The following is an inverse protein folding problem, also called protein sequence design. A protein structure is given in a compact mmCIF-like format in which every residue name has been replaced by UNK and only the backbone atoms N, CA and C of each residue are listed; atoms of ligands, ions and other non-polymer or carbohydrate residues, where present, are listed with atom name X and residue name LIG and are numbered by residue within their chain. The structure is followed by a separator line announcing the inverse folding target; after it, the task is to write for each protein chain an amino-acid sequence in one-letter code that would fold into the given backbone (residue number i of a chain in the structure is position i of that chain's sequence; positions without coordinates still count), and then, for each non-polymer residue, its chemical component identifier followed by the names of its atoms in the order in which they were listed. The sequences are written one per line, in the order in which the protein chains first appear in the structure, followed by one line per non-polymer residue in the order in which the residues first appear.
data_IF_631828378435
#
_entry.id   IF_631828378435
#
_cell.length_a   1.000
_cell.length_b   1.000
_cell.length_c   1.000
_cell.angle_alpha   90.00
_cell.angle_beta   90.00
_cell.angle_gamma   90.00
#
_symmetry.space_group_name_H-M   'P 1'
#
loop_
_entity.id
_entity.type
_entity.pdbx_description
1 polymer ?
#
# COMPACT_ATOMS: atom_id res chain seq x y z
N UNK A 1 -9.42 14.11 -0.81
CA UNK A 1 -9.61 13.23 0.13
C UNK A 1 -10.92 12.44 0.70
N UNK A 2 -11.05 10.72 0.88
CA UNK A 2 -12.18 10.55 1.31
C UNK A 2 -12.21 10.27 2.74
N UNK A 3 -12.87 11.21 3.52
CA UNK A 3 -12.78 11.20 4.74
C UNK A 3 -13.74 10.04 5.48
N UNK A 4 -14.26 9.68 4.72
CA UNK A 4 -15.44 8.45 5.49
C UNK A 4 -15.21 6.87 4.67
N UNK A 5 -14.13 6.96 3.78
CA UNK A 5 -13.76 5.69 3.07
C UNK A 5 -12.81 4.59 4.62
N UNK A 6 -13.71 3.76 4.67
CA UNK A 6 -13.10 2.42 5.30
C UNK A 6 -12.11 1.01 4.84
N UNK A 7 -13.10 1.43 3.74
CA UNK A 7 -12.37 -0.11 3.23
C UNK A 7 -12.38 0.50 1.79
N UNK A 8 -11.21 0.12 1.13
CA UNK A 8 -11.22 0.23 -0.51
C UNK A 8 -10.44 -0.82 -1.19
N UNK A 9 -11.24 -1.85 -1.80
CA UNK A 9 -11.16 -2.66 -3.24
C UNK A 9 -10.86 -2.92 -4.62
N UNK A 10 -9.35 -2.27 -5.13
CA UNK A 10 -9.17 -2.15 -6.55
C UNK A 10 -8.42 -3.17 -7.30
N UNK A 11 -9.21 -4.05 -7.86
CA UNK A 11 -8.58 -5.11 -8.43
C UNK A 11 -10.01 -6.15 -8.70
N UNK A 12 -10.15 -6.90 -9.67
CA UNK A 12 -10.70 -8.06 -9.88
C UNK A 12 -10.55 -9.52 -8.36
N UNK A 13 -10.79 -9.71 -7.93
CA UNK A 13 -10.60 -10.53 -6.61
C UNK A 13 -10.20 -12.14 -7.27
N UNK A 14 -10.08 -12.34 -8.55
CA UNK A 14 -9.73 -13.30 -9.38
C UNK A 14 -8.89 -13.07 -10.52
N UNK A 15 -7.55 -12.94 -10.14
CA UNK A 15 -6.73 -13.49 -11.32
C UNK A 15 -6.44 -12.00 -12.31
N UNK A 16 -5.66 -10.87 -11.83
CA UNK A 16 -5.78 -9.78 -12.42
C UNK A 16 -4.33 -10.30 -13.30
N UNK A 17 -4.56 -10.77 -14.85
CA UNK A 17 -3.80 -10.91 -15.69
C UNK A 17 -2.73 -10.32 -16.05
N UNK A 18 -3.03 -9.18 -16.23
CA UNK A 18 -2.24 -7.57 -16.20
C UNK A 18 -1.27 -7.08 -14.93
N UNK A 19 -0.22 -6.83 -15.17
CA UNK A 19 0.95 -6.58 -13.98
C UNK A 19 0.29 -4.91 -13.45
N UNK A 20 0.10 -4.96 -11.92
CA UNK A 20 -0.49 -3.60 -11.85
C UNK A 20 0.40 -2.67 -12.15
N UNK A 21 -0.10 -1.46 -11.99
CA UNK A 21 0.71 0.09 -12.56
C UNK A 21 1.08 1.21 -10.93
N UNK A 22 0.34 0.50 -10.04
CA UNK A 22 0.08 0.82 -8.76
C UNK A 22 1.32 0.98 -8.09
N UNK A 23 2.05 1.84 -7.81
CA UNK A 23 3.79 1.80 -7.20
C UNK A 23 3.44 2.04 -5.98
N UNK A 24 4.46 1.75 -5.38
CA UNK A 24 4.51 1.77 -3.55
C UNK A 24 4.48 3.58 -3.60
N UNK A 25 4.82 4.30 -3.90
CA UNK A 25 4.62 5.87 -3.98
C UNK A 25 3.40 6.01 -4.33
N UNK A 26 2.54 5.63 -5.33
CA UNK A 26 0.80 5.79 -5.41
C UNK A 26 -0.03 5.34 -3.97
N UNK A 27 0.85 4.41 -3.21
CA UNK A 27 0.00 4.59 -1.65
C UNK A 27 -0.17 5.53 -0.75
N UNK A 28 0.69 6.72 -0.83
CA UNK A 28 0.60 7.99 -0.28
C UNK A 28 -0.69 8.44 -0.87
N UNK A 29 -1.17 8.34 -1.42
CA UNK A 29 -2.46 9.15 -1.37
C UNK A 29 -3.73 8.45 -0.27
N UNK A 30 -3.32 7.07 0.37
CA UNK A 30 -4.07 7.30 1.26
C UNK A 30 -3.62 7.16 2.12
N UNK A 31 -2.48 8.21 2.65
CA UNK A 31 -2.43 8.74 4.19
C UNK A 31 -3.17 9.62 4.24
N UNK A 32 -3.80 10.73 3.34
CA UNK A 32 -4.92 11.75 3.36
C UNK A 32 -6.57 10.97 3.83
N UNK A 33 -6.71 9.50 4.37
CA UNK A 33 -7.96 8.64 4.45
C UNK A 33 -8.04 8.47 5.88
N UNK A 34 -8.80 8.84 6.61
CA UNK A 34 -7.95 8.83 8.31
C UNK A 34 -8.71 7.78 8.52
N UNK A 35 -9.69 7.71 7.93
CA UNK A 35 -10.45 6.10 8.67
C UNK A 35 -10.43 4.50 7.90
N UNK A 36 -9.76 4.95 6.71
CA UNK A 36 -8.95 4.12 5.84
C UNK A 36 -8.54 2.72 7.00
N UNK A 37 -9.17 1.33 6.72
CA UNK A 37 -8.68 0.25 7.72
C UNK A 37 -8.31 -0.69 7.12
N UNK A 38 -9.00 -1.30 5.78
CA UNK A 38 -8.57 -1.79 4.67
C UNK A 38 -8.44 -1.70 3.48
N UNK A 39 -7.40 -2.25 2.72
CA UNK A 39 -7.15 -1.53 1.28
C UNK A 39 -6.71 -3.23 0.80
N UNK A 40 -7.12 -3.43 -0.70
CA UNK A 40 -7.06 -4.78 -1.06
C UNK A 40 -6.87 -4.12 -2.48
N UNK A 41 -5.40 -3.82 -3.10
CA UNK A 41 -5.01 -3.77 -4.70
C UNK A 41 -3.67 -4.63 -4.57
N UNK A 42 -3.47 -4.87 -6.11
CA UNK A 42 -2.56 -5.04 -6.85
C UNK A 42 -1.62 -4.08 -6.99
N UNK A 43 0.27 -4.56 -6.73
CA UNK A 43 0.95 -3.19 -6.77
C UNK A 43 2.24 -4.03 -7.81
N UNK A 44 2.96 -2.52 -8.15
CA UNK A 44 4.29 -3.16 -9.06
C UNK A 44 5.69 -2.46 -7.70
N UNK A 45 6.10 -3.19 -7.17
CA UNK A 45 7.26 -3.40 -5.75
C UNK A 45 8.33 -3.57 -6.52
N UNK A 46 8.19 -3.78 -7.89
CA UNK A 46 9.90 -3.92 -8.68
C UNK A 46 10.90 -2.93 -8.63
N UNK A 47 10.50 -1.89 -8.71
CA UNK A 47 10.84 -0.72 -8.68
C UNK A 47 11.57 -0.44 -7.15
N UNK A 48 12.61 -0.40 -6.82
CA UNK A 48 13.02 0.24 -5.39
C UNK A 48 12.93 1.44 -4.83
N UNK A 49 12.17 1.58 -4.18
CA UNK A 49 11.89 2.66 -3.56
C UNK A 49 12.72 3.16 -2.40
N UNK A 50 13.56 3.94 -2.92
CA UNK A 50 15.03 4.91 -2.18
C UNK A 50 14.41 5.16 -0.90
N UNK A 51 15.23 5.34 0.45
CA UNK A 51 14.50 6.13 1.89
C UNK A 51 14.56 7.58 1.29
N UNK A 52 15.23 8.01 0.66
CA UNK A 52 15.06 9.30 0.19
C UNK A 52 13.70 10.02 -0.30
N UNK A 53 12.85 8.98 -1.29
CA UNK A 53 11.42 8.58 -2.00
C UNK A 53 10.96 8.44 -0.45
N UNK A 54 11.05 7.98 0.49
CA UNK A 54 10.63 7.90 1.71
C UNK A 54 10.33 9.19 2.26
N UNK A 55 11.31 9.60 2.59
CA UNK A 55 11.46 11.29 3.06
C UNK A 55 10.53 12.43 3.03
N UNK A 56 10.21 12.40 1.75
CA UNK A 56 9.59 13.59 1.25
C UNK A 56 7.55 13.28 2.06
N UNK A 57 7.63 11.90 2.75
CA UNK A 57 6.37 12.12 3.14
C UNK A 57 5.52 13.52 4.32
N UNK A 58 6.66 14.59 4.03
CA UNK A 58 6.05 15.42 5.24
C UNK A 58 5.89 15.14 6.82
N UNK A 59 5.53 14.10 6.88
CA UNK A 59 5.15 13.79 8.39
C UNK A 59 4.11 12.94 8.72
N UNK A 60 3.34 13.58 7.41
CA UNK A 60 1.76 12.36 7.15
C UNK A 60 2.02 11.05 7.14
N UNK A 61 1.02 10.45 8.15
CA UNK A 61 1.33 8.80 7.94
C UNK A 61 -0.24 8.42 7.89
N UNK A 62 -0.77 7.62 8.09
CA UNK A 62 -2.09 6.77 8.34
C UNK A 62 -2.19 5.68 9.50
N UNK A 63 -2.66 6.24 10.76
CA UNK A 63 -2.96 5.30 11.61
C UNK A 63 -4.16 4.62 11.89
N UNK A 64 -4.75 4.53 10.72
CA UNK A 64 -5.89 3.69 10.74
C UNK A 64 -5.57 2.45 10.14
N UNK A 65 -4.85 2.37 9.10
CA UNK A 65 -4.68 1.14 7.83
C UNK A 65 -4.15 0.29 8.86
N UNK A 66 -4.78 -0.86 9.09
CA UNK A 66 -4.29 -2.51 9.26
C UNK A 66 -4.13 -3.71 8.55
N UNK A 67 -4.93 -3.36 7.84
CA UNK A 67 -4.74 -4.84 6.17
C UNK A 67 -4.54 -4.13 5.06
N UNK A 68 -3.56 -4.45 4.55
CA UNK A 68 -3.11 -4.38 3.25
C UNK A 68 -3.27 -6.09 2.33
N UNK A 69 -3.93 -6.23 1.08
CA UNK A 69 -4.01 -7.32 0.82
C UNK A 69 -3.61 -6.87 -0.63
N UNK A 70 -2.11 -7.25 -0.56
CA UNK A 70 -1.30 -7.17 -1.95
C UNK A 70 -1.75 -7.83 -2.94
N UNK A 71 -2.73 -9.06 -3.25
CA UNK A 71 -3.85 -9.27 -4.27
C UNK A 71 -2.19 -10.69 -5.16
N UNK A 72 -2.41 -10.39 -6.31
CA UNK A 72 -0.82 -10.66 -7.01
C UNK A 72 -0.04 -9.36 -7.63
N UNK A 73 0.72 -8.88 -6.38
CA UNK A 73 1.74 -7.93 -6.53
C UNK A 73 2.84 -8.62 -6.61
N UNK A 74 3.73 -8.01 -7.74
CA UNK A 74 5.54 -8.09 -8.05
C UNK A 74 5.86 -7.14 -7.14
N UNK A 75 6.53 -8.37 -6.32
CA UNK A 75 7.43 -7.68 -5.59
C UNK A 75 9.11 -8.03 -5.64
N UNK A 76 9.79 -7.04 -5.57
CA UNK A 76 11.48 -7.70 -5.91
C UNK A 76 12.13 -7.51 -4.45
N UNK A 77 11.72 -6.57 -3.75
CA UNK A 77 12.39 -6.99 -2.23
C UNK A 77 11.36 -6.33 -1.18
N UNK A 78 10.75 -7.70 -0.66
CA UNK A 78 10.09 -7.43 0.65
C UNK A 78 10.07 -6.59 2.01
N UNK A 79 11.78 -6.34 2.12
CA UNK A 79 12.19 -6.02 3.39
C UNK A 79 12.00 -4.32 3.12
N UNK A 80 12.46 -3.95 2.10
CA UNK A 80 12.31 -2.31 1.46
C UNK A 80 10.64 -1.75 1.05
N UNK A 81 10.25 -2.84 0.68
CA UNK A 81 8.78 -2.51 0.88
C UNK A 81 7.67 -2.37 2.17
N UNK A 82 8.22 -3.40 3.18
CA UNK A 82 7.39 -3.02 4.42
C UNK A 82 8.15 -2.17 4.84
N UNK A 83 9.65 -1.97 4.86
CA UNK A 83 10.02 -0.38 5.52
C UNK A 83 9.57 1.13 5.27
N UNK A 84 9.05 1.05 3.89
CA UNK A 84 8.51 1.61 3.48
C UNK A 84 6.60 1.82 4.04
N UNK A 85 6.04 0.38 3.78
CA UNK A 85 4.99 0.45 4.51
C UNK A 85 4.72 1.12 5.64
N UNK A 86 5.70 0.87 6.54
CA UNK A 86 5.52 1.17 8.04
C UNK A 86 5.82 2.55 8.48
N UNK A 87 6.47 3.07 7.07
CA UNK A 87 6.42 4.74 7.19
C UNK A 87 5.18 5.16 7.26
N UNK A 88 4.44 5.03 6.03
CA UNK A 88 3.18 5.33 5.80
C UNK A 88 2.03 5.29 6.74
N UNK A 89 1.99 4.01 7.18
CA UNK A 89 1.10 3.10 7.78
C UNK A 89 1.70 2.15 8.89
N UNK A 90 2.32 3.30 9.68
CA UNK A 90 2.47 2.58 11.29
C UNK A 90 1.69 1.85 11.46
N UNK A 91 0.51 1.78 11.69
CA UNK A 91 -0.59 0.79 12.30
C UNK A 91 -0.96 -0.17 11.42
N UNK A 92 -0.55 -0.87 10.39
CA UNK A 92 -0.42 -1.71 9.50
C UNK A 92 0.38 -3.17 9.83
N UNK A 93 -0.79 -3.94 10.71
CA UNK A 93 -0.36 -5.36 11.11
C UNK A 93 -0.60 -6.38 10.78
N UNK A 94 -1.58 -6.31 9.35
CA UNK A 94 -1.33 -7.69 8.56
C UNK A 94 -1.11 -7.20 6.82
N UNK A 95 -0.15 -7.58 6.23
CA UNK A 95 0.03 -7.65 4.84
C UNK A 95 -0.63 -9.24 4.17
N UNK A 96 -1.48 -9.59 3.18
CA UNK A 96 -1.67 -10.63 2.79
C UNK A 96 -1.40 -10.51 1.11
N UNK A 97 -1.55 -11.64 0.89
CA UNK A 97 -1.15 -11.99 -0.64
C UNK A 97 -2.01 -13.09 -1.05
N UNK A 98 -2.22 -13.28 -2.26
CA UNK A 98 -2.97 -14.62 -3.17
C UNK A 98 -1.97 -15.40 -3.90
N UNK A 99 -1.71 -16.50 -3.66
CA UNK A 99 -1.30 -17.54 -4.66
C UNK A 99 -1.75 -17.51 -5.82
#
# INVERSE_FOLDING_TARGET
AWPRLEHLALGPFHGCRWPSKVTVEGLRAFQSCPNLKRVELALDATIATTPDDLSRSGGLCNKSLSTLDALQSTISDPRSLAAALMDMFPNLEQIEAWD
#
